data_IF_379949504536
#
_entry.id   IF_379949504536
#
_cell.length_a   1.000
_cell.length_b   1.000
_cell.length_c   1.000
_cell.angle_alpha   90.00
_cell.angle_beta   90.00
_cell.angle_gamma   90.00
#
_symmetry.space_group_name_H-M   'P 1'
#
loop_
_entity.id
_entity.type
_entity.pdbx_description
1 polymer ?
#
# COMPACT_ATOMS: atom_id res chain seq x y z
N UNK A 1 -0.35 -8.66 -2.55
CA UNK A 1 -0.16 -7.29 -2.28
C UNK A 1 1.36 -6.71 -2.95
N UNK A 2 1.36 -6.29 -3.96
CA UNK A 2 2.44 -6.22 -4.88
C UNK A 2 2.84 -4.58 -4.30
N UNK A 3 1.87 -3.39 -4.57
CA UNK A 3 2.05 -2.13 -4.47
C UNK A 3 3.07 -2.06 -3.32
N UNK A 4 2.54 -2.49 -2.34
CA UNK A 4 2.95 -2.69 -0.75
C UNK A 4 4.40 -2.67 -0.80
N UNK A 5 4.82 -4.17 -1.16
CA UNK A 5 6.05 -4.51 -1.45
C UNK A 5 7.11 -4.00 -2.76
N UNK A 6 6.46 -3.50 -3.68
CA UNK A 6 7.16 -2.16 -4.35
C UNK A 6 7.69 -0.71 -3.72
N UNK A 7 6.50 -0.80 -2.73
CA UNK A 7 6.95 0.81 -1.96
C UNK A 7 8.28 0.79 -0.73
N UNK A 8 8.09 -0.94 -0.14
CA UNK A 8 8.73 -1.00 0.88
C UNK A 8 10.31 -1.31 0.13
N UNK A 9 10.43 -2.13 -1.21
CA UNK A 9 11.71 -1.99 -1.49
C UNK A 9 12.48 -0.87 -2.07
N UNK A 10 11.61 0.17 -2.80
CA UNK A 10 11.71 1.53 -3.43
C UNK A 10 12.42 2.22 -2.11
N UNK A 11 11.52 2.02 -0.71
CA UNK A 11 12.04 2.91 0.19
C UNK A 11 13.60 1.96 0.88
N UNK A 12 14.18 1.45 0.24
CA UNK A 12 15.24 0.85 0.84
C UNK A 12 16.19 1.91 -0.50
N UNK A 13 15.77 1.61 -1.28
CA UNK A 13 16.58 2.36 -2.32
C UNK A 13 17.20 3.76 -1.63
N UNK A 14 16.05 4.56 -1.22
CA UNK A 14 15.95 5.70 -0.15
C UNK A 14 16.90 6.31 0.71
N UNK A 15 17.50 4.64 1.38
CA UNK A 15 17.98 4.53 2.55
C UNK A 15 17.10 3.81 3.92
N UNK A 16 16.06 3.86 3.80
CA UNK A 16 15.20 3.34 4.91
C UNK A 16 15.49 1.80 4.99
N UNK A 17 16.02 1.63 6.57
CA UNK A 17 15.95 -0.20 7.36
C UNK A 17 14.99 -0.78 7.38
N UNK A 18 14.93 -1.81 7.94
CA UNK A 18 13.71 -2.22 8.91
C UNK A 18 13.87 -1.58 9.58
N UNK A 19 12.41 -1.29 10.04
CA UNK A 19 12.20 -0.80 11.31
C UNK A 19 12.59 -1.62 12.57
N UNK A 20 13.46 -1.16 13.61
CA UNK A 20 14.07 -1.78 14.97
C UNK A 20 15.76 -1.93 14.73
N UNK A 21 16.21 -1.85 12.82
CA UNK A 21 17.36 -2.04 12.26
C UNK A 21 18.55 -1.14 13.18
N UNK A 22 19.89 -1.50 13.09
CA UNK A 22 20.88 -0.14 13.43
C UNK A 22 21.38 0.36 11.90
N UNK A 23 22.03 1.15 12.41
CA UNK A 23 22.13 2.30 10.64
C UNK A 23 22.86 1.07 9.94
N UNK A 24 23.11 1.74 8.66
CA UNK A 24 23.85 1.16 7.22
C UNK A 24 25.20 1.22 7.37
N UNK A 25 25.89 0.25 7.96
CA UNK A 25 27.16 -0.37 7.60
C UNK A 25 27.64 0.61 6.26
N UNK A 26 28.99 1.28 6.48
CA UNK A 26 29.28 1.89 5.48
C UNK A 26 28.82 3.53 4.90
N UNK A 27 27.51 3.49 5.80
CA UNK A 27 27.23 5.06 5.69
C UNK A 27 27.45 5.78 6.98
N UNK A 28 28.26 6.68 6.52
CA UNK A 28 28.48 7.91 8.02
C UNK A 28 27.21 8.35 8.33
N UNK A 29 27.04 8.46 9.47
CA UNK A 29 25.59 9.46 9.70
C UNK A 29 24.56 8.93 9.07
N UNK A 30 24.38 8.09 9.21
CA UNK A 30 23.27 6.84 8.66
C UNK A 30 22.06 6.58 10.36
N UNK A 31 20.87 7.21 10.15
CA UNK A 31 20.25 7.20 11.34
C UNK A 31 19.51 6.17 11.76
N UNK A 32 19.72 4.93 11.13
CA UNK A 32 19.28 3.70 11.21
C UNK A 32 17.33 3.94 12.04
N UNK A 33 16.49 2.72 12.17
CA UNK A 33 15.73 2.68 12.86
C UNK A 33 15.27 1.88 14.04
N UNK A 34 16.53 1.78 14.88
CA UNK A 34 16.16 1.17 16.71
C UNK A 34 15.13 2.06 16.90
N UNK A 35 14.78 3.85 17.03
CA UNK A 35 13.63 3.87 17.60
C UNK A 35 12.23 3.59 16.77
N UNK A 36 12.51 2.99 15.87
CA UNK A 36 11.23 2.62 15.47
C UNK A 36 10.76 0.76 15.94
N UNK A 37 9.98 0.37 16.79
CA UNK A 37 9.77 -0.83 16.92
C UNK A 37 9.95 -1.45 15.51
N UNK A 38 9.84 -2.83 15.57
CA UNK A 38 9.57 -3.42 14.06
C UNK A 38 7.73 -3.79 14.21
N UNK A 39 6.92 -4.03 15.62
CA UNK A 39 6.32 -4.62 15.91
C UNK A 39 5.26 -3.34 16.11
N UNK A 40 5.29 -1.97 15.47
CA UNK A 40 4.79 -1.23 15.65
C UNK A 40 3.97 -1.16 13.74
N UNK A 41 4.07 -1.95 12.93
CA UNK A 41 3.67 -2.57 11.98
C UNK A 41 3.49 -1.59 10.60
N UNK A 42 4.66 -0.86 10.40
CA UNK A 42 4.75 0.36 9.14
C UNK A 42 5.59 -0.44 8.15
N UNK A 43 5.18 0.36 7.32
CA UNK A 43 5.25 -0.26 5.94
C UNK A 43 7.03 -1.01 5.81
N UNK A 44 8.04 -0.69 6.54
CA UNK A 44 9.43 -1.03 6.63
C UNK A 44 9.60 -2.36 7.46
N UNK A 45 8.59 -2.96 7.81
CA UNK A 45 8.28 -4.14 8.66
C UNK A 45 7.65 -5.09 7.70
N UNK A 46 6.86 -6.08 8.64
CA UNK A 46 6.42 -7.29 7.77
C UNK A 46 5.14 -7.33 8.41
N UNK A 47 4.93 -6.36 9.51
CA UNK A 47 2.99 -6.83 10.17
C UNK A 47 2.47 -5.90 9.72
N UNK A 48 1.28 -6.63 9.51
CA UNK A 48 0.21 -5.98 8.66
C UNK A 48 -1.62 -5.89 9.49
N UNK A 49 -1.15 -6.17 10.66
CA UNK A 49 -2.30 -6.11 11.94
C UNK A 49 -2.80 -4.47 11.90
N UNK A 50 -2.18 -3.65 11.63
CA UNK A 50 -3.30 -2.30 11.49
C UNK A 50 -3.34 -1.47 10.22
N UNK A 51 -3.39 -0.09 10.73
CA UNK A 51 -3.46 0.73 8.81
C UNK A 51 -1.63 1.35 9.04
N UNK A 52 -1.30 1.06 10.12
CA UNK A 52 0.38 1.81 10.05
C UNK A 52 1.20 0.86 8.72
N UNK A 53 0.41 -0.27 8.54
CA UNK A 53 1.35 -0.66 6.94
C UNK A 53 0.99 -0.40 5.89
N UNK A 54 0.36 0.91 5.83
CA UNK A 54 0.56 1.96 4.49
C UNK A 54 0.89 3.14 4.89
N UNK A 55 1.66 3.32 5.85
CA UNK A 55 2.64 4.36 6.43
C UNK A 55 4.37 4.57 6.62
N UNK A 56 4.93 4.91 5.95
CA UNK A 56 6.38 5.01 6.49
C UNK A 56 6.47 5.64 8.15
N UNK A 57 7.68 4.64 8.63
CA UNK A 57 8.28 5.38 10.25
C UNK A 57 8.80 6.46 9.88
N UNK A 58 8.43 7.50 11.23
CA UNK A 58 9.36 8.18 11.60
C UNK A 58 11.09 8.29 10.91
N UNK A 59 11.75 7.03 11.36
CA UNK A 59 13.00 6.45 10.82
C UNK A 59 12.94 6.08 9.49
N UNK A 60 12.42 5.89 8.96
CA UNK A 60 12.36 5.28 7.36
C UNK A 60 11.95 7.02 6.98
N UNK A 61 11.59 7.78 7.25
CA UNK A 61 11.10 9.09 6.41
C UNK A 61 12.34 9.94 7.18
N UNK A 62 13.30 10.30 7.89
CA UNK A 62 14.68 11.11 8.36
C UNK A 62 15.68 10.23 7.97
N UNK A 63 15.32 8.94 6.89
CA UNK A 63 16.71 8.00 6.45
C UNK A 63 16.39 8.64 4.58
N UNK A 64 15.31 8.87 4.12
CA UNK A 64 15.28 9.29 3.16
C UNK A 64 15.86 10.99 3.45
N UNK A 65 15.03 11.71 4.59
CA UNK A 65 15.55 12.88 4.26
C UNK A 65 17.30 13.00 4.29
N UNK A 66 17.68 11.93 5.07
CA UNK A 66 19.14 12.00 5.58
C UNK A 66 20.06 12.16 3.67
N UNK A 67 19.55 10.98 3.58
CA UNK A 67 20.11 10.23 1.89
C UNK A 67 20.12 10.83 0.82
N UNK A 68 19.16 11.80 1.02
CA UNK A 68 18.28 12.15 -0.59
C UNK A 68 19.61 13.53 -0.48
N UNK A 69 20.14 13.96 0.47
CA UNK A 69 21.19 15.24 0.63
C UNK A 69 22.13 14.98 0.56
N UNK A 70 22.65 13.36 0.23
CA UNK A 70 24.20 12.97 -0.29
C UNK A 70 24.51 13.43 -1.05
N UNK A 71 25.27 14.33 -1.74
CA UNK A 71 26.39 14.61 -3.18
C UNK A 71 25.98 13.32 -4.01
N UNK A 72 26.02 12.41 -3.77
CA UNK A 72 25.73 11.76 -5.16
C UNK A 72 24.60 10.74 -5.00
N UNK A 73 23.70 11.77 -4.96
CA UNK A 73 22.16 11.31 -4.84
C UNK A 73 21.11 12.68 -5.31
N UNK A 74 21.74 13.34 -6.49
CA UNK A 74 21.86 14.70 -7.63
C UNK A 74 20.48 13.95 -8.39
N UNK A 75 20.53 12.31 -9.04
CA UNK A 75 19.62 11.93 -9.85
C UNK A 75 18.44 11.83 -9.30
N UNK A 76 18.11 12.05 -7.80
CA UNK A 76 16.25 12.39 -7.15
C UNK A 76 15.93 13.53 -7.62
N UNK A 77 16.46 14.66 -7.88
CA UNK A 77 15.95 16.19 -7.98
C UNK A 77 16.31 16.05 -9.61
N UNK A 78 16.28 15.24 -10.51
CA UNK A 78 16.26 15.93 -12.06
C UNK A 78 15.62 14.72 -12.96
N UNK A 79 14.46 14.92 -13.38
CA UNK A 79 13.80 14.75 -14.28
C UNK A 79 14.67 14.04 -16.22
N UNK A 80 15.56 12.92 -16.06
CA UNK A 80 16.07 12.51 -17.19
C UNK A 80 15.28 11.51 -18.24
N UNK A 81 13.85 11.72 -17.93
CA UNK A 81 13.84 10.87 -19.24
C UNK A 81 12.88 11.66 -20.52
N UNK A 82 12.56 12.75 -20.56
CA UNK A 82 12.46 14.02 -21.37
C UNK A 82 10.82 13.92 -21.25
N UNK A 83 9.98 13.09 -20.97
CA UNK A 83 8.51 12.89 -21.30
C UNK A 83 8.43 13.43 -19.97
N UNK A 84 6.56 13.79 -19.60
CA UNK A 84 6.21 14.61 -18.72
C UNK A 84 5.36 13.37 -19.06
N UNK A 85 5.45 12.19 -17.90
CA UNK A 85 4.28 11.13 -18.04
C UNK A 85 3.50 11.25 -17.07
N UNK A 86 2.55 12.57 -17.20
CA UNK A 86 1.75 12.04 -16.23
C UNK A 86 0.23 11.30 -16.82
N UNK A 87 0.04 10.63 -16.01
CA UNK A 87 -0.96 9.38 -15.99
C UNK A 87 -2.02 10.76 -15.28
N UNK A 88 -2.44 11.55 -16.21
CA UNK A 88 -3.92 12.07 -15.25
C UNK A 88 -5.08 11.32 -15.52
N UNK A 89 -4.83 10.54 -13.81
CA UNK A 89 -6.53 10.16 -13.84
C UNK A 89 -6.86 10.52 -12.78
N UNK A 90 -7.95 11.13 -12.22
CA UNK A 90 -8.75 11.07 -11.09
C UNK A 90 -9.39 10.08 -10.22
N UNK A 91 -9.70 8.99 -10.76
CA UNK A 91 -10.11 7.44 -10.51
C UNK A 91 -8.68 7.15 -9.27
N UNK A 92 -9.26 6.64 -8.26
CA UNK A 92 -8.14 5.61 -7.44
C UNK A 92 -8.60 4.51 -7.78
N UNK A 93 -7.40 3.63 -7.32
CA UNK A 93 -7.54 2.07 -7.84
C UNK A 93 -8.52 0.76 -7.43
N UNK A 94 -8.99 1.76 -6.49
CA UNK A 94 -11.12 1.16 -5.61
C UNK A 94 -11.85 1.54 -6.52
N UNK A 95 -11.50 2.55 -7.56
CA UNK A 95 -12.59 2.77 -8.53
C UNK A 95 -12.87 2.10 -9.69
N UNK A 96 -11.47 1.30 -10.26
CA UNK A 96 -11.25 0.60 -10.99
C UNK A 96 -10.92 -0.89 -10.91
N UNK A 97 -10.92 -1.12 -9.69
CA UNK A 97 -11.32 -3.06 -9.54
C UNK A 97 -12.13 -3.20 -8.33
N UNK A 98 -13.12 -4.05 -8.42
CA UNK A 98 -13.95 -4.22 -7.64
C UNK A 98 -14.31 -5.40 -6.14
N UNK A 99 -14.23 -5.48 -5.51
CA UNK A 99 -14.03 -6.22 -4.34
C UNK A 99 -13.73 -7.78 -4.48
N UNK A 100 -14.66 -8.43 -5.26
CA UNK A 100 -14.89 -9.29 -6.36
C UNK A 100 -13.44 -9.71 -6.98
N UNK A 101 -12.80 -8.57 -7.98
CA UNK A 101 -11.38 -8.71 -8.04
C UNK A 101 -10.66 -8.87 -7.51
N UNK A 102 -10.80 -8.48 -6.42
CA UNK A 102 -9.56 -7.99 -5.31
C UNK A 102 -9.60 -9.84 -4.32
N UNK A 103 -10.56 -10.33 -4.43
CA UNK A 103 -11.06 -11.40 -3.47
C UNK A 103 -10.23 -12.83 -4.70
N UNK A 104 -10.14 -12.01 -6.04
CA UNK A 104 -10.17 -13.11 -6.87
C UNK A 104 -8.12 -13.26 -6.95
N UNK A 105 -7.81 -12.16 -7.07
CA UNK A 105 -6.44 -11.55 -7.12
C UNK A 105 -5.65 -12.13 -6.03
N UNK A 106 -6.14 -11.98 -4.90
CA UNK A 106 -5.77 -12.25 -3.46
C UNK A 106 -5.74 -14.10 -3.16
N UNK A 107 -6.99 -14.49 -3.34
CA UNK A 107 -6.63 -15.99 -3.19
C UNK A 107 -6.43 -16.73 -4.40
N UNK A 108 -5.86 -16.05 -5.69
CA UNK A 108 -5.35 -16.98 -6.86
C UNK A 108 -4.46 -18.12 -6.61
N UNK A 109 -3.63 -18.02 -6.10
CA UNK A 109 -2.83 -19.40 -5.72
C UNK A 109 -3.81 -20.88 -5.27
N UNK A 110 -5.01 -20.46 -4.57
CA UNK A 110 -6.07 -21.71 -4.21
C UNK A 110 -6.33 -21.95 -5.39
N UNK A 111 -6.02 -22.94 -5.91
CA UNK A 111 -6.03 -23.72 -7.59
C UNK A 111 -7.39 -24.61 -7.16
N UNK A 112 -7.91 -24.38 -7.82
CA UNK A 112 -9.52 -24.83 -8.05
C UNK A 112 -10.56 -24.41 -7.34
N UNK A 113 -10.16 -23.44 -6.68
CA UNK A 113 -11.29 -22.04 -5.83
C UNK A 113 -11.20 -20.76 -5.90
N UNK A 114 -12.64 -20.28 -6.67
CA UNK A 114 -12.72 -18.77 -7.01
C UNK A 114 -13.23 -18.63 -5.76
N UNK A 115 -13.07 -17.02 -5.51
CA UNK A 115 -12.65 -16.27 -4.38
C UNK A 115 -14.03 -15.29 -4.69
N UNK A 116 -15.02 -14.97 -3.77
CA UNK A 116 -16.11 -13.60 -4.62
C UNK A 116 -16.02 -13.18 -3.07
N UNK A 117 -16.50 -11.43 -3.23
CA UNK A 117 -17.17 -10.81 -1.87
C UNK A 117 -18.44 -11.50 -0.99
N UNK A 118 -17.95 -11.92 -0.05
CA UNK A 118 -19.11 -11.89 1.06
C UNK A 118 -20.11 -10.60 1.64
N UNK A 119 -20.91 -10.30 0.70
CA UNK A 119 -21.60 -9.42 0.41
C UNK A 119 -22.64 -9.67 2.12
N UNK A 120 -22.55 -10.73 2.35
CA UNK A 120 -23.85 -11.08 4.11
C UNK A 120 -22.36 -10.56 5.08
N UNK A 121 -21.38 -10.41 4.88
CA UNK A 121 -20.46 -9.92 5.80
C UNK A 121 -20.16 -8.28 6.01
N UNK A 122 -20.09 -7.82 4.82
CA UNK A 122 -19.80 -6.36 4.33
C UNK A 122 -18.65 -6.23 4.71
N UNK A 123 -17.95 -4.77 4.77
CA UNK A 123 -16.98 -4.35 5.05
C UNK A 123 -16.86 -4.40 6.86
N UNK A 124 -15.76 -5.00 7.48
CA UNK A 124 -15.14 -4.69 9.58
C UNK A 124 -15.85 -3.66 9.41
N UNK A 125 -16.18 -3.07 10.21
CA UNK A 125 -16.22 -1.89 11.04
C UNK A 125 -15.74 -0.48 10.29
N UNK A 126 -15.43 0.20 11.02
CA UNK A 126 -14.82 1.58 10.43
C UNK A 126 -13.70 1.60 9.73
N UNK A 127 -13.40 0.60 9.43
CA UNK A 127 -12.30 -0.02 8.41
C UNK A 127 -12.81 -0.45 6.71
N UNK A 128 -11.53 -0.84 6.10
CA UNK A 128 -11.45 -1.50 4.44
C UNK A 128 -11.32 -2.46 5.06
N UNK A 129 -11.19 -3.38 5.28
CA UNK A 129 -11.12 -5.19 5.21
C UNK A 129 -11.85 -5.78 5.33
N UNK A 130 -12.17 -6.94 4.51
CA UNK A 130 -14.06 -7.55 3.85
C UNK A 130 -13.50 -8.33 4.07
N UNK A 131 -14.50 -9.25 4.21
CA UNK A 131 -14.33 -10.86 3.86
C UNK A 131 -14.52 -11.53 1.93
N UNK A 132 -13.86 -12.57 2.17
CA UNK A 132 -13.68 -13.15 1.09
C UNK A 132 -14.23 -14.29 0.98
N UNK A 133 -15.54 -14.94 0.33
CA UNK A 133 -16.17 -16.38 0.10
C UNK A 133 -15.60 -17.34 -1.07
N UNK A 134 -15.34 -18.78 -0.91
CA UNK A 134 -15.37 -19.33 -2.13
C UNK A 134 -16.42 -20.33 -2.86
N UNK A 135 -15.62 -20.35 -4.15
CA UNK A 135 -17.23 -21.35 -4.70
C UNK A 135 -17.52 -22.98 -3.33
N UNK A 136 -18.61 -23.15 -4.01
CA UNK A 136 -18.89 -24.60 -3.05
C UNK A 136 -17.94 -25.71 -2.72
N UNK A 137 -17.48 -26.46 -2.05
CA UNK A 137 -16.06 -27.27 -2.03
C UNK A 137 -17.27 -28.42 -1.56
N UNK A 138 -16.90 -29.77 -1.77
CA UNK A 138 -17.20 -30.85 -1.28
C UNK A 138 -16.27 -31.12 0.09
N UNK A 139 -16.91 -31.57 1.12
CA UNK A 139 -15.80 -32.10 2.47
C UNK A 139 -17.07 -33.26 2.72
N UNK A 140 -16.29 -34.13 3.75
CA UNK A 140 -16.82 -34.97 4.01
C UNK A 140 -18.22 -34.81 5.36
N UNK A 141 -19.02 -35.09 4.34
CA UNK A 141 -20.49 -35.13 5.05
C UNK A 141 -21.04 -33.55 4.68
N UNK A 142 -20.86 -33.15 3.55
CA UNK A 142 -21.58 -32.18 3.09
C UNK A 142 -20.63 -31.26 2.05
N UNK A 143 -21.10 -29.67 1.86
CA UNK A 143 -20.64 -29.15 1.20
C UNK A 143 -20.36 -28.09 2.21
N UNK A 144 -18.97 -26.99 1.98
CA UNK A 144 -18.63 -26.23 2.87
C UNK A 144 -17.90 -25.40 1.86
N UNK A 145 -17.00 -24.34 2.43
CA UNK A 145 -16.75 -22.88 1.70
C UNK A 145 -15.41 -22.73 2.21
N UNK A 146 -14.44 -22.20 1.76
CA UNK A 146 -13.04 -21.37 2.54
C UNK A 146 -13.76 -19.64 2.58
N UNK A 147 -13.29 -19.16 3.31
CA UNK A 147 -13.19 -18.15 3.40
C UNK A 147 -11.98 -17.35 3.81
N UNK A 148 -11.56 -16.05 3.47
CA UNK A 148 -10.49 -15.17 3.99
C UNK A 148 -10.50 -13.90 4.49
N UNK A 149 -9.63 -13.43 4.47
CA UNK A 149 -9.38 -11.50 4.66
C UNK A 149 -9.19 -10.87 3.46
N UNK A 150 -9.61 -9.69 2.73
CA UNK A 150 -8.78 -8.99 1.89
C UNK A 150 -8.86 -7.42 2.49
N UNK A 151 -8.01 -6.18 1.54
CA UNK A 151 -8.44 -5.27 2.27
C UNK A 151 -8.81 -4.33 1.07
N UNK A 152 -9.98 -3.61 1.20
CA UNK A 152 -10.30 -2.71 -0.25
C UNK A 152 -9.04 -1.31 -0.56
N UNK A 153 -8.82 -1.36 -1.67
CA UNK A 153 -8.26 -0.43 -2.16
C UNK A 153 -8.56 0.93 -2.37
N UNK A 154 -7.77 2.18 -1.85
CA UNK A 154 -7.95 3.27 -2.27
C UNK A 154 -8.94 3.40 -3.17
N UNK A 155 -10.02 4.14 -2.56
CA UNK A 155 -11.29 4.52 -3.39
C UNK A 155 -12.28 3.33 -3.57
N UNK A 156 -12.27 2.18 -3.15
CA UNK A 156 -13.19 0.89 -2.46
C UNK A 156 -14.01 1.50 -1.51
N UNK A 157 -15.69 1.45 -2.01
CA UNK A 157 -16.82 1.85 -0.99
C UNK A 157 -16.70 1.03 0.01
N UNK A 158 -16.46 1.50 1.28
CA UNK A 158 -16.89 1.16 2.36
C UNK A 158 -17.65 1.64 2.95
N UNK A 159 -18.90 2.50 2.79
CA UNK A 159 -20.46 2.33 3.46
C UNK A 159 -21.21 2.34 2.13
N UNK A 160 -22.11 1.32 2.62
CA UNK A 160 -23.30 0.98 2.06
C UNK A 160 -24.42 2.47 1.76
N UNK A 161 -24.73 2.90 2.90
CA UNK A 161 -25.64 4.00 3.37
C UNK A 161 -25.09 5.33 3.03
N UNK A 162 -23.47 5.28 2.34
CA UNK A 162 -23.09 6.91 2.25
C UNK A 162 -21.77 6.27 0.59
N UNK A 163 -22.51 6.84 -0.38
CA UNK A 163 -21.28 6.55 -1.36
C UNK A 163 -20.45 7.21 -1.18
N UNK A 164 -20.44 8.32 -0.42
CA UNK A 164 -19.33 9.18 -0.40
C UNK A 164 -18.39 8.74 0.61
N UNK A 165 -18.27 8.17 1.08
CA UNK A 165 -17.65 7.13 1.60
C UNK A 165 -16.25 5.99 1.54
N UNK A 166 -15.60 6.25 1.30
CA UNK A 166 -14.27 5.68 0.49
C UNK A 166 -13.33 4.95 1.65
N UNK A 167 -12.46 3.94 0.94
CA UNK A 167 -11.34 3.27 1.37
C UNK A 167 -9.82 4.64 1.16
N UNK A 168 -9.60 4.74 2.02
CA UNK A 168 -8.00 5.38 2.14
C UNK A 168 -7.26 4.79 3.25
N UNK A 169 -5.43 4.42 2.59
CA UNK A 169 -4.63 3.81 3.57
C UNK A 169 -5.63 3.05 4.89
N UNK A 170 -6.44 2.01 4.72
CA UNK A 170 -7.14 1.37 5.10
C UNK A 170 -8.36 1.98 6.13
N UNK A 171 -8.55 3.11 5.81
CA UNK A 171 -9.62 3.81 6.72
C UNK A 171 -10.66 3.90 5.79
N UNK A 172 -11.93 3.63 6.69
CA UNK A 172 -12.97 4.02 5.60
C UNK A 172 -13.64 5.85 5.91
N UNK A 173 -13.53 6.99 5.02
CA UNK A 173 -13.07 8.23 5.57
C UNK A 173 -13.74 9.12 4.00
N UNK A 174 -14.57 9.92 4.09
CA UNK A 174 -14.87 10.89 2.81
C UNK A 174 -13.62 10.49 1.74
N UNK A 175 -14.77 10.76 0.81
CA UNK A 175 -13.46 10.49 -0.55
C UNK A 175 -12.63 11.96 -0.71
N UNK A 176 -11.57 12.28 -0.91
CA UNK A 176 -10.67 13.11 -0.52
C UNK A 176 -11.22 14.42 -1.98
N UNK A 177 -10.67 15.67 -2.25
CA UNK A 177 -10.92 16.23 -2.95
C UNK A 177 -10.21 15.99 -3.89
N UNK A 178 -10.06 16.12 -5.40
CA UNK A 178 -9.32 15.66 -6.83
C UNK A 178 -8.03 16.22 -6.53
N UNK A 179 -6.89 15.29 -6.68
CA UNK A 179 -5.86 15.68 -6.52
C UNK A 179 -5.28 17.02 -7.54
N UNK A 180 -5.23 18.07 -7.28
CA UNK A 180 -4.87 19.15 -8.17
C UNK A 180 -3.36 18.00 -8.73
N UNK A 181 -3.28 18.68 -10.28
CA UNK A 181 -1.86 18.42 -10.84
C UNK A 181 -0.65 18.78 -10.11
N UNK A 182 0.05 17.64 -9.64
CA UNK A 182 1.50 18.09 -9.30
C UNK A 182 2.38 19.07 -9.87
N UNK A 183 2.97 20.02 -9.55
CA UNK A 183 4.08 20.75 -10.17
C UNK A 183 5.00 19.97 -10.92
N UNK A 184 5.57 19.76 -12.34
CA UNK A 184 6.57 19.48 -12.84
C UNK A 184 7.90 19.51 -11.92
N UNK A 185 8.46 18.95 -11.84
CA UNK A 185 9.91 18.93 -11.22
C UNK A 185 10.36 19.84 -12.75
N UNK A 186 11.95 20.09 -12.04
CA UNK A 186 13.03 21.22 -12.62
C UNK A 186 13.55 19.91 -13.92
N UNK A 187 13.70 20.32 -14.92
CA UNK A 187 14.13 19.63 -15.62
C UNK A 187 15.83 19.45 -15.73
N UNK A 188 16.89 18.37 -15.87
CA UNK A 188 17.76 18.82 -16.04
C UNK A 188 18.81 19.39 -17.10
N UNK A 189 19.06 20.74 -16.35
CA UNK A 189 19.62 21.32 -17.38
C UNK A 189 20.53 20.72 -18.40
N UNK A 190 21.20 20.48 -19.27
CA UNK A 190 22.50 20.21 -20.11
C UNK A 190 23.67 21.38 -19.03
N UNK A 191 24.64 20.52 -18.45
CA UNK A 191 25.62 20.98 -18.16
C UNK A 191 26.57 21.27 -19.70
#
# INVERSE_FOLDING_TARGET
DIVRTMAHELAHNLGCMHDGSEPLRGMPSHPGSKSCPWEDGYLMSYVTDSNNQFHFSSCCAESIYVVSRLRDRDCLFYNNTMKIVGVQSDDLPGDKVTLDQICQATFKHATGLTFTYDRSKGMSGSGCEFSCISNKIRVPGGVGYRTGKAIGLDGSQCDSRNSNKVCVRGECVNRPPRSRSRPSQPRAGRR
#
